data_IF_291103327443
#
_entry.id   IF_291103327443
#
_cell.length_a   1.000
_cell.length_b   1.000
_cell.length_c   1.000
_cell.angle_alpha   90.00
_cell.angle_beta   90.00
_cell.angle_gamma   90.00
#
_symmetry.space_group_name_H-M   'P 1'
#
loop_
_entity.id
_entity.type
_entity.pdbx_description
1 polymer ?
#
# COMPACT_ATOMS: atom_id res chain seq x y z
N UNK A 1 -20.04 -12.63 23.67
CA UNK A 1 -18.99 -13.84 23.15
C UNK A 1 -20.14 -14.44 22.02
N UNK A 2 -21.03 -14.99 22.12
CA UNK A 2 -22.37 -15.29 21.16
C UNK A 2 -22.36 -14.73 20.02
N UNK A 3 -22.20 -13.27 19.80
CA UNK A 3 -21.99 -12.49 18.52
C UNK A 3 -21.10 -12.81 17.88
N UNK A 4 -19.63 -12.84 18.99
CA UNK A 4 -18.37 -12.94 17.87
C UNK A 4 -18.19 -14.18 17.23
N UNK A 5 -18.93 -15.15 17.94
CA UNK A 5 -19.00 -16.69 17.78
C UNK A 5 -19.82 -16.91 16.20
N UNK A 6 -20.89 -15.89 16.58
CA UNK A 6 -21.71 -15.80 14.81
C UNK A 6 -20.91 -15.46 14.01
N UNK A 7 -20.28 -14.31 14.09
CA UNK A 7 -18.98 -13.89 13.18
C UNK A 7 -18.16 -14.77 12.86
N UNK A 8 -17.32 -15.49 13.63
CA UNK A 8 -16.84 -16.26 12.84
C UNK A 8 -16.42 -17.17 12.49
N UNK A 9 -18.29 -17.80 12.72
CA UNK A 9 -19.01 -19.06 12.37
C UNK A 9 -19.37 -18.43 11.01
N UNK A 10 -20.49 -17.26 10.53
CA UNK A 10 -20.47 -16.76 9.54
C UNK A 10 -19.49 -16.79 8.42
N UNK A 11 -18.69 -15.90 8.93
CA UNK A 11 -17.27 -15.36 8.34
C UNK A 11 -16.78 -17.20 7.70
N UNK A 12 -16.70 -17.78 8.50
CA UNK A 12 -15.52 -19.66 8.04
C UNK A 12 -16.72 -20.19 7.15
N UNK A 13 -17.99 -20.28 7.25
CA UNK A 13 -18.93 -20.57 6.52
C UNK A 13 -18.96 -19.60 5.17
N UNK A 14 -18.52 -18.76 4.86
CA UNK A 14 -18.87 -18.01 4.09
C UNK A 14 -17.30 -18.60 3.43
N UNK A 15 -16.50 -18.39 4.03
CA UNK A 15 -15.01 -18.68 3.08
C UNK A 15 -14.78 -19.79 2.66
N UNK A 16 -15.29 -20.48 3.19
CA UNK A 16 -14.87 -22.13 2.73
C UNK A 16 -16.47 -22.01 2.11
N UNK A 17 -17.80 -21.70 1.93
CA UNK A 17 -18.58 -22.14 0.86
C UNK A 17 -18.19 -21.16 -0.64
N UNK A 18 -17.64 -20.08 -0.45
CA UNK A 18 -16.93 -19.79 -1.51
C UNK A 18 -15.88 -20.13 -2.13
N UNK A 19 -14.60 -20.70 -1.34
CA UNK A 19 -13.85 -21.45 -2.08
C UNK A 19 -14.07 -22.64 -2.38
N UNK A 20 -15.05 -23.56 -2.05
CA UNK A 20 -15.19 -24.53 -2.42
C UNK A 20 -16.49 -24.32 -3.92
N UNK A 21 -17.17 -23.25 -3.87
CA UNK A 21 -18.04 -22.93 -5.11
C UNK A 21 -16.80 -22.48 -6.11
N UNK A 22 -15.71 -21.99 -6.13
CA UNK A 22 -15.26 -21.18 -6.79
C UNK A 22 -13.91 -22.11 -7.35
N UNK A 23 -13.62 -23.45 -7.04
CA UNK A 23 -13.10 -24.44 -7.11
C UNK A 23 -14.58 -25.76 -8.40
N UNK A 24 -15.65 -25.64 -7.07
CA UNK A 24 -16.51 -26.97 -7.73
C UNK A 24 -17.22 -26.00 -9.07
N UNK A 25 -17.30 -24.92 -9.69
CA UNK A 25 -17.52 -23.80 -10.45
C UNK A 25 -16.17 -24.42 -11.93
N UNK A 26 -15.45 -24.76 -11.73
CA UNK A 26 -14.39 -25.20 -13.10
C UNK A 26 -14.73 -26.73 -13.40
N UNK A 27 -15.33 -27.39 -12.71
CA UNK A 27 -15.91 -28.62 -13.15
C UNK A 27 -17.21 -28.59 -14.11
N UNK A 28 -17.32 -29.05 -15.11
CA UNK A 28 -18.42 -29.52 -15.81
C UNK A 28 -19.92 -29.31 -15.85
N UNK A 29 -19.98 -30.69 -14.50
CA UNK A 29 -21.44 -30.52 -13.82
C UNK A 29 -21.86 -29.20 -13.77
N UNK A 30 -21.29 -28.58 -12.75
CA UNK A 30 -21.44 -27.25 -12.23
C UNK A 30 -21.70 -26.02 -12.85
N UNK A 31 -20.96 -26.30 -14.27
CA UNK A 31 -20.99 -25.51 -15.45
C UNK A 31 -22.52 -25.70 -16.28
N UNK A 32 -23.11 -26.47 -16.50
CA UNK A 32 -23.93 -27.26 -17.14
C UNK A 32 -25.40 -27.14 -15.88
N UNK A 33 -24.98 -26.75 -14.48
CA UNK A 33 -26.18 -26.70 -13.93
C UNK A 33 -26.11 -25.01 -13.99
N UNK A 34 -25.32 -24.20 -13.63
CA UNK A 34 -25.62 -22.96 -14.05
C UNK A 34 -26.15 -22.42 -15.58
N UNK A 35 -25.94 -23.17 -16.62
CA UNK A 35 -26.39 -23.12 -17.75
C UNK A 35 -27.86 -23.46 -17.56
N UNK A 36 -28.66 -24.24 -17.05
CA UNK A 36 -30.15 -24.67 -17.06
C UNK A 36 -30.35 -23.78 -15.73
N UNK A 37 -29.52 -23.61 -15.04
CA UNK A 37 -30.18 -22.41 -14.13
C UNK A 37 -30.35 -20.72 -14.07
N UNK A 38 -30.18 -20.37 -15.41
CA UNK A 38 -29.44 -18.99 -15.86
C UNK A 38 -30.12 -17.80 -14.92
N UNK A 39 -31.97 -17.77 -14.83
CA UNK A 39 -32.66 -17.39 -14.05
C UNK A 39 -32.36 -16.59 -12.65
N UNK A 40 -31.49 -17.74 -11.83
CA UNK A 40 -30.89 -17.68 -10.38
C UNK A 40 -28.97 -17.20 -10.37
N UNK A 41 -28.41 -18.23 -11.41
CA UNK A 41 -27.33 -18.23 -11.16
C UNK A 41 -26.48 -17.28 -12.75
N UNK A 42 -27.13 -16.93 -13.01
CA UNK A 42 -26.66 -15.70 -14.15
C UNK A 42 -26.09 -14.63 -13.52
N UNK A 43 -24.48 -13.96 -14.05
CA UNK A 43 -23.81 -12.92 -13.11
C UNK A 43 -24.97 -11.81 -12.90
N UNK A 44 -25.55 -10.86 -14.00
CA UNK A 44 -26.73 -9.94 -13.59
C UNK A 44 -27.96 -10.60 -12.65
N UNK A 45 -28.72 -11.73 -12.35
CA UNK A 45 -29.09 -12.03 -11.66
C UNK A 45 -28.52 -12.11 -9.77
N UNK A 46 -27.62 -12.75 -10.02
CA UNK A 46 -26.80 -12.54 -8.76
C UNK A 46 -26.50 -11.13 -8.33
N UNK A 47 -26.54 -10.21 -8.93
CA UNK A 47 -26.10 -8.98 -8.80
C UNK A 47 -27.54 -8.03 -7.84
N UNK A 48 -28.81 -8.63 -9.05
CA UNK A 48 -30.26 -8.29 -8.10
C UNK A 48 -30.43 -9.31 -7.07
N UNK A 49 -30.14 -10.59 -7.08
CA UNK A 49 -30.39 -10.98 -4.98
C UNK A 49 -30.04 -10.47 -4.62
N UNK A 50 -28.39 -10.15 -4.90
CA UNK A 50 -27.37 -9.89 -3.85
C UNK A 50 -27.54 -8.43 -3.33
N UNK A 51 -28.10 -7.50 -4.47
CA UNK A 51 -28.54 -6.12 -3.45
C UNK A 51 -30.40 -6.42 -3.24
N UNK A 52 -31.42 -7.19 -3.41
CA UNK A 52 -32.12 -7.43 -2.49
C UNK A 52 -31.92 -8.05 -1.29
N UNK A 53 -30.99 -8.88 -0.94
CA UNK A 53 -30.64 -9.60 -0.20
C UNK A 53 -29.93 -8.57 1.03
N UNK A 54 -29.75 -7.29 0.37
CA UNK A 54 -29.04 -6.40 1.43
C UNK A 54 -30.25 -5.24 2.01
N UNK A 55 -31.21 -4.91 1.04
CA UNK A 55 -32.89 -4.51 1.41
C UNK A 55 -33.34 -5.03 2.95
N UNK A 56 -33.70 -6.72 2.60
CA UNK A 56 -34.12 -7.58 3.35
C UNK A 56 -33.60 -7.41 4.88
N UNK A 57 -32.20 -7.49 5.05
CA UNK A 57 -30.93 -7.10 5.48
C UNK A 57 -31.13 -5.76 6.43
N UNK A 58 -31.61 -4.99 5.87
CA UNK A 58 -31.31 -3.77 6.61
C UNK A 58 -33.16 -3.56 7.07
N UNK A 59 -34.33 -4.27 6.59
CA UNK A 59 -35.23 -4.44 6.88
C UNK A 59 -35.34 -5.37 8.61
N UNK A 60 -34.18 -6.42 8.05
CA UNK A 60 -34.58 -7.19 9.85
C UNK A 60 -34.23 -7.01 10.51
N UNK A 61 -33.16 -5.93 10.25
CA UNK A 61 -32.06 -5.11 11.20
C UNK A 61 -32.93 -3.83 11.90
N UNK A 62 -33.33 -3.10 11.29
CA UNK A 62 -34.01 -1.86 11.69
C UNK A 62 -35.36 -1.69 12.39
N UNK A 63 -35.95 -2.81 11.12
CA UNK A 63 -37.18 -2.57 11.51
C UNK A 63 -37.56 -3.82 12.37
N UNK A 64 -37.08 -5.01 12.40
CA UNK A 64 -37.47 -6.42 13.10
C UNK A 64 -36.33 -6.72 13.89
N UNK A 65 -35.53 -5.99 13.98
CA UNK A 65 -34.62 -5.61 15.69
C UNK A 65 -33.81 -7.39 15.08
N UNK A 66 -33.49 -8.15 14.25
CA UNK A 66 -33.10 -9.24 14.52
C UNK A 66 -31.45 -9.13 13.39
N UNK A 67 -30.81 -8.97 14.45
CA UNK A 67 -29.19 -8.26 14.27
C UNK A 67 -28.62 -9.09 13.39
N UNK A 68 -28.50 -10.86 14.16
CA UNK A 68 -27.88 -12.01 13.93
C UNK A 68 -28.23 -12.24 12.61
N UNK A 69 -29.83 -12.47 12.25
CA UNK A 69 -30.11 -12.47 11.03
C UNK A 69 -29.60 -11.91 9.89
N UNK A 70 -29.82 -9.68 10.16
CA UNK A 70 -29.26 -9.54 9.39
C UNK A 70 -27.74 -9.10 8.97
N UNK A 71 -27.11 -9.61 10.35
CA UNK A 71 -25.52 -10.07 9.97
C UNK A 71 -25.12 -10.86 9.15
N UNK A 72 -26.23 -12.03 8.86
CA UNK A 72 -25.59 -13.38 8.18
C UNK A 72 -25.90 -12.93 6.67
N UNK A 73 -26.98 -12.29 6.42
CA UNK A 73 -27.47 -11.96 5.54
C UNK A 73 -26.50 -10.78 4.70
N UNK A 74 -26.27 -10.11 5.06
CA UNK A 74 -25.12 -8.74 4.73
C UNK A 74 -23.88 -9.68 4.48
N UNK A 75 -23.29 -10.06 5.03
CA UNK A 75 -22.50 -11.62 4.80
C UNK A 75 -22.72 -12.63 3.84
N UNK A 76 -23.75 -13.15 3.78
CA UNK A 76 -23.97 -13.83 2.18
C UNK A 76 -23.90 -12.89 0.89
N UNK A 77 -24.69 -11.59 0.79
CA UNK A 77 -24.71 -10.48 0.44
C UNK A 77 -22.84 -10.42 -0.25
N UNK A 78 -22.56 -10.45 0.68
CA UNK A 78 -20.99 -9.48 0.58
C UNK A 78 -20.32 -11.19 -0.90
N UNK A 79 -20.26 -12.03 -0.05
CA UNK A 79 -20.00 -13.32 -0.45
C UNK A 79 -20.59 -13.00 -1.95
N UNK A 80 -21.96 -13.04 -2.93
CA UNK A 80 -22.71 -13.02 -3.76
C UNK A 80 -21.70 -12.30 -4.59
N UNK A 81 -20.78 -10.98 -4.51
CA UNK A 81 -20.24 -10.00 -5.02
C UNK A 81 -18.78 -10.71 -5.64
N UNK A 82 -18.77 -11.34 -5.16
CA UNK A 82 -17.16 -13.03 -5.33
C UNK A 82 -17.83 -13.74 -6.20
N UNK A 83 -18.88 -14.18 -6.04
CA UNK A 83 -19.54 -15.05 -6.60
C UNK A 83 -20.01 -14.87 -8.39
N UNK A 84 -20.96 -13.77 -8.62
CA UNK A 84 -21.09 -13.20 -10.12
C UNK A 84 -20.03 -13.23 -10.93
N UNK A 85 -18.42 -12.42 -10.29
CA UNK A 85 -17.58 -12.56 -11.16
C UNK A 85 -16.99 -13.59 -11.31
N UNK A 86 -17.20 -14.73 -10.75
CA UNK A 86 -16.95 -16.19 -11.03
C UNK A 86 -16.89 -16.51 -11.99
N UNK A 87 -18.69 -16.94 -12.01
CA UNK A 87 -19.47 -17.05 -12.72
C UNK A 87 -19.52 -16.94 -14.52
N UNK A 88 -19.35 -15.29 -14.43
CA UNK A 88 -19.03 -14.54 -15.45
C UNK A 88 -17.75 -15.24 -15.99
N UNK A 89 -16.67 -15.55 -15.26
CA UNK A 89 -15.01 -15.47 -15.96
C UNK A 89 -15.43 -17.21 -16.49
N UNK A 90 -15.80 -17.66 -15.81
CA UNK A 90 -15.65 -19.21 -15.79
C UNK A 90 -16.48 -19.38 -16.65
N UNK A 91 -17.79 -19.50 -16.76
CA UNK A 91 -18.90 -19.59 -17.65
C UNK A 91 -19.04 -18.80 -18.70
N UNK A 92 -18.18 -17.99 -18.95
CA UNK A 92 -18.33 -17.21 -20.68
C UNK A 92 -19.22 -16.07 -20.38
N UNK A 93 -19.95 -15.95 -19.71
CA UNK A 93 -21.27 -15.28 -19.36
C UNK A 93 -21.36 -13.63 -19.33
N UNK A 94 -20.74 -13.32 -19.26
CA UNK A 94 -20.13 -11.59 -19.37
C UNK A 94 -21.05 -10.90 -20.43
N UNK A 95 -21.98 -10.09 -19.93
CA UNK A 95 -22.49 -9.15 -20.86
C UNK A 95 -22.56 -7.74 -21.00
N UNK A 96 -22.47 -6.98 -21.71
CA UNK A 96 -22.27 -5.30 -21.86
C UNK A 96 -23.19 -4.37 -20.50
N UNK A 97 -24.52 -5.22 -20.50
CA UNK A 97 -25.47 -4.79 -19.23
C UNK A 97 -25.10 -4.85 -17.86
N UNK A 98 -24.44 -6.43 -17.78
CA UNK A 98 -23.61 -6.89 -16.64
C UNK A 98 -22.34 -5.63 -15.75
N UNK A 99 -21.58 -4.99 -17.39
CA UNK A 99 -20.74 -4.41 -17.08
C UNK A 99 -20.81 -3.24 -16.20
N UNK A 100 -22.25 -3.11 -17.06
CA UNK A 100 -22.68 -1.85 -15.99
C UNK A 100 -23.67 -1.79 -14.89
N UNK A 101 -24.30 -3.03 -14.60
CA UNK A 101 -25.16 -3.09 -13.32
C UNK A 101 -24.63 -3.35 -12.81
N UNK A 102 -23.19 -4.37 -12.25
CA UNK A 102 -22.84 -5.01 -11.33
C UNK A 102 -21.92 -3.97 -10.11
N UNK A 103 -21.10 -3.07 -10.95
CA UNK A 103 -20.85 -1.90 -10.21
C UNK A 103 -22.36 -0.53 -9.69
N UNK A 104 -23.31 -0.82 -9.79
CA UNK A 104 -24.57 -0.71 -9.86
C UNK A 104 -25.06 -0.92 -7.93
N UNK A 105 -24.77 -2.33 -8.64
CA UNK A 105 -25.28 -3.34 -7.63
C UNK A 105 -24.53 -3.54 -6.30
N UNK A 106 -22.75 -3.14 -6.00
CA UNK A 106 -22.45 -2.55 -5.39
C UNK A 106 -22.28 -1.96 -4.50
N UNK A 107 -22.46 -0.73 -5.34
CA UNK A 107 -22.95 0.75 -4.74
C UNK A 107 -24.70 0.75 -3.39
N UNK A 108 -25.33 0.31 -4.34
CA UNK A 108 -26.80 -0.25 -4.03
C UNK A 108 -26.80 -1.31 -2.65
N UNK A 109 -25.67 -1.88 -2.52
CA UNK A 109 -25.57 -3.14 -1.64
C UNK A 109 -24.87 -2.49 -0.43
N UNK A 110 -23.95 -1.49 -0.73
CA UNK A 110 -23.23 -1.50 0.65
C UNK A 110 -23.83 0.05 0.89
N UNK A 111 -23.96 1.32 0.11
CA UNK A 111 -24.18 2.42 0.37
C UNK A 111 -25.53 2.71 1.47
N UNK A 112 -26.63 1.98 0.99
CA UNK A 112 -27.75 1.95 1.78
C UNK A 112 -27.62 1.80 3.43
N UNK A 113 -26.88 0.92 3.51
CA UNK A 113 -27.00 0.36 5.03
C UNK A 113 -25.75 0.86 5.91
N UNK A 114 -25.11 1.57 5.19
CA UNK A 114 -23.96 2.53 5.64
C UNK A 114 -24.71 4.04 6.24
N UNK A 115 -25.30 4.52 5.62
CA UNK A 115 -26.27 5.24 5.35
C UNK A 115 -27.02 5.36 6.67
N UNK A 116 -27.68 4.31 6.55
CA UNK A 116 -28.58 4.36 7.69
C UNK A 116 -27.89 3.89 9.46
N UNK A 117 -26.44 3.33 9.29
CA UNK A 117 -25.69 3.02 10.59
C UNK A 117 -25.30 4.52 10.41
N UNK A 118 -24.75 5.58 9.65
CA UNK A 118 -24.18 6.92 10.09
C UNK A 118 -25.45 7.32 11.00
N UNK A 119 -26.59 7.37 10.41
CA UNK A 119 -28.10 8.11 11.24
C UNK A 119 -27.95 7.31 12.44
N UNK A 120 -28.17 6.38 12.77
CA UNK A 120 -27.90 5.34 14.11
C UNK A 120 -26.68 5.88 14.91
N UNK A 121 -25.92 6.86 14.34
CA UNK A 121 -24.89 7.25 15.74
C UNK A 121 -23.35 6.15 15.37
N UNK A 122 -23.54 5.54 13.85
CA UNK A 122 -22.11 4.23 14.55
C UNK A 122 -21.07 4.77 13.98
N UNK A 123 -21.28 5.53 12.48
CA UNK A 123 -20.05 6.57 11.82
C UNK A 123 -20.87 7.77 11.39
N UNK A 124 -19.78 8.64 10.91
CA UNK A 124 -20.12 10.31 10.47
C UNK A 124 -21.11 10.33 9.37
N UNK A 125 -21.79 11.16 9.71
CA UNK A 125 -23.03 11.36 8.44
C UNK A 125 -22.16 12.36 7.47
N UNK A 126 -21.25 13.65 7.88
CA UNK A 126 -20.66 14.17 6.84
C UNK A 126 -19.70 12.88 5.66
N UNK A 127 -19.13 12.25 6.64
CA UNK A 127 -18.16 11.42 5.85
C UNK A 127 -18.53 10.58 4.92
N UNK A 128 -19.91 9.77 5.17
CA UNK A 128 -21.07 8.88 4.56
C UNK A 128 -21.45 9.62 3.34
N UNK A 129 -21.76 11.00 3.53
CA UNK A 129 -22.05 11.83 2.47
C UNK A 129 -21.58 12.16 1.58
N UNK A 130 -20.13 12.21 2.02
CA UNK A 130 -18.90 12.79 1.04
C UNK A 130 -18.59 11.48 -0.01
N UNK A 131 -18.70 10.34 0.72
CA UNK A 131 -18.49 8.93 0.07
C UNK A 131 -19.19 8.41 -1.24
N UNK A 132 -20.74 8.56 -1.10
CA UNK A 132 -21.63 9.08 -1.37
C UNK A 132 -21.90 9.89 -3.03
N UNK A 133 -21.17 10.95 -2.90
CA UNK A 133 -21.23 11.60 -3.45
C UNK A 133 -19.97 11.33 -4.80
N UNK A 134 -18.55 11.23 -3.87
CA UNK A 134 -17.95 10.57 -4.85
C UNK A 134 -17.95 9.15 -5.53
N UNK A 135 -18.79 8.45 -5.28
CA UNK A 135 -19.26 7.31 -5.63
C UNK A 135 -20.14 7.57 -6.85
N UNK A 136 -21.56 8.00 -6.65
CA UNK A 136 -22.09 8.73 -7.52
C UNK A 136 -21.70 9.16 -8.98
N UNK A 137 -20.72 10.36 -8.65
CA UNK A 137 -19.80 11.03 -9.46
C UNK A 137 -18.81 9.49 -10.18
N UNK A 138 -18.73 8.84 -9.81
CA UNK A 138 -17.48 7.85 -9.99
C UNK A 138 -18.65 6.88 -11.34
N UNK A 139 -19.62 6.84 -10.77
CA UNK A 139 -20.53 6.20 -11.25
C UNK A 139 -20.97 6.62 -12.75
N UNK A 140 -21.45 8.01 -12.86
CA UNK A 140 -22.38 8.70 -13.68
C UNK A 140 -21.55 9.20 -14.51
N UNK A 141 -20.67 10.56 -13.69
CA UNK A 141 -20.54 11.34 -14.21
C UNK A 141 -19.06 10.59 -15.27
N UNK A 142 -18.02 10.31 -14.09
CA UNK A 142 -16.63 9.54 -15.02
C UNK A 142 -17.04 9.03 -15.88
N UNK A 143 -18.09 7.59 -15.73
CA UNK A 143 -17.87 6.48 -16.69
C UNK A 143 -18.53 7.20 -18.15
N UNK A 144 -19.90 7.93 -17.90
CA UNK A 144 -19.97 8.68 -19.09
C UNK A 144 -19.25 9.58 -19.72
N UNK A 145 -18.10 10.12 -18.92
CA UNK A 145 -16.94 10.73 -19.82
C UNK A 145 -16.01 9.94 -20.21
N UNK A 146 -15.66 8.79 -19.76
CA UNK A 146 -14.63 7.55 -20.16
C UNK A 146 -15.55 7.15 -21.76
N UNK A 147 -16.31 6.83 -21.43
CA UNK A 147 -17.64 6.15 -22.47
C UNK A 147 -17.27 7.03 -23.53
N UNK A 148 -17.60 8.56 -23.39
CA UNK A 148 -17.49 9.69 -24.76
C UNK A 148 -16.03 9.26 -25.05
N UNK A 149 -14.76 9.30 -24.35
CA UNK A 149 -13.37 9.14 -24.97
C UNK A 149 -12.94 8.19 -25.83
N UNK A 150 -13.85 7.10 -25.02
CA UNK A 150 -13.57 5.48 -25.79
C UNK A 150 -12.38 4.92 -25.00
N UNK A 151 -12.15 5.37 -23.61
CA UNK A 151 -10.98 5.19 -23.32
C UNK A 151 -12.08 3.86 -22.21
N UNK A 152 -11.32 2.84 -21.80
CA UNK A 152 -12.06 1.64 -21.19
C UNK A 152 -12.33 2.26 -19.29
N UNK A 153 -13.21 2.12 -19.20
CA UNK A 153 -13.94 2.28 -17.74
C UNK A 153 -14.15 0.89 -17.13
N UNK A 154 -13.18 0.12 -17.09
CA UNK A 154 -12.83 -0.96 -16.59
C UNK A 154 -12.62 -0.85 -14.75
N UNK A 155 -13.22 -1.42 -13.62
CA UNK A 155 -12.79 -1.22 -12.62
C UNK A 155 -11.21 -1.33 -12.44
N UNK A 156 -10.68 -0.55 -11.97
CA UNK A 156 -9.11 -0.79 -11.37
C UNK A 156 -9.09 -1.27 -9.98
N UNK A 157 -7.81 -1.36 -9.46
CA UNK A 157 -7.52 -2.22 -8.38
C UNK A 157 -8.10 -1.57 -6.98
N UNK A 158 -7.87 0.18 -7.02
CA UNK A 158 -8.46 0.42 -5.81
C UNK A 158 -10.31 0.51 -5.82
N UNK A 159 -10.33 0.45 -6.66
CA UNK A 159 -12.47 0.33 -6.49
C UNK A 159 -12.51 -0.74 -5.89
N UNK A 160 -11.98 -2.28 -6.69
CA UNK A 160 -12.10 -3.44 -6.44
C UNK A 160 -11.67 -3.75 -4.78
N UNK A 161 -10.99 -2.73 -4.24
CA UNK A 161 -10.11 -3.19 -2.45
C UNK A 161 -11.26 -2.45 -1.95
N UNK A 162 -11.59 -1.22 -2.27
CA UNK A 162 -12.64 -0.32 -1.81
C UNK A 162 -13.95 -0.94 -1.60
N UNK A 163 -14.43 -1.69 -2.95
CA UNK A 163 -15.58 -2.63 -2.26
C UNK A 163 -15.83 -3.20 -1.65
N UNK A 164 -14.57 -4.23 -1.35
CA UNK A 164 -14.08 -4.99 -0.59
C UNK A 164 -14.11 -4.63 1.48
N UNK A 165 -13.78 -3.52 1.60
CA UNK A 165 -13.71 -2.69 2.37
C UNK A 165 -15.21 -2.34 3.20
N UNK A 166 -15.52 -1.37 2.02
CA UNK A 166 -17.23 -1.17 2.04
C UNK A 166 -18.18 -2.24 2.43
N UNK A 167 -17.91 -3.38 2.02
CA UNK A 167 -18.58 -4.75 2.70
C UNK A 167 -18.40 -5.32 4.27
N UNK A 168 -17.10 -5.19 4.27
CA UNK A 168 -17.04 -5.07 5.29
C UNK A 168 -17.28 -3.99 6.66
N UNK A 169 -17.09 -3.06 6.12
CA UNK A 169 -17.57 -2.12 6.98
C UNK A 169 -19.07 -2.03 6.97
N UNK A 170 -20.07 -2.45 6.41
CA UNK A 170 -21.50 -2.76 6.41
C UNK A 170 -21.35 -3.62 7.67
N UNK A 171 -20.69 -4.72 7.70
CA UNK A 171 -20.67 -5.91 8.49
C UNK A 171 -20.16 -5.53 10.48
N UNK A 172 -18.87 -4.76 10.06
CA UNK A 172 -18.73 -3.82 11.32
C UNK A 172 -19.71 -3.31 11.95
N UNK A 173 -20.42 -2.47 11.39
CA UNK A 173 -21.36 -1.22 11.78
C UNK A 173 -22.39 -2.25 11.99
N UNK A 174 -23.21 -2.94 11.64
CA UNK A 174 -23.85 -4.21 12.25
C UNK A 174 -23.34 -4.81 13.37
N UNK A 175 -22.24 -4.73 13.85
CA UNK A 175 -22.04 -5.61 15.04
C UNK A 175 -21.66 -4.81 16.06
N UNK A 176 -21.42 -3.43 15.83
CA UNK A 176 -20.88 -2.43 16.68
C UNK A 176 -22.03 -1.84 17.66
N UNK A 177 -22.29 -2.46 18.52
CA UNK A 177 -23.85 -1.39 19.35
C UNK A 177 -23.82 0.15 19.81
N UNK A 178 -22.86 0.38 19.90
CA UNK A 178 -22.32 1.61 20.46
C UNK A 178 -21.01 2.16 20.02
N UNK A 179 -20.27 3.34 19.80
CA UNK A 179 -18.72 3.20 19.43
C UNK A 179 -18.25 3.46 21.12
N UNK A 180 -17.68 2.21 21.19
CA UNK A 180 -16.46 2.61 22.17
C UNK A 180 -15.69 3.61 22.26
N UNK A 181 -15.35 4.58 22.69
CA UNK A 181 -14.42 5.51 23.16
C UNK A 181 -14.27 6.61 21.74
N UNK A 182 -12.89 7.43 22.04
CA UNK A 182 -12.27 8.98 21.29
C UNK A 182 -12.10 8.39 20.28
N UNK A 183 -11.54 6.91 19.91
CA UNK A 183 -11.11 6.60 18.35
C UNK A 183 -12.35 5.37 17.70
N UNK A 184 -13.06 6.01 16.74
CA UNK A 184 -14.51 5.09 16.10
C UNK A 184 -13.22 4.22 15.28
N UNK A 185 -13.57 3.66 15.26
CA UNK A 185 -13.22 2.23 13.95
C UNK A 185 -13.70 2.69 12.81
N UNK A 186 -15.17 2.76 13.18
CA UNK A 186 -15.79 2.76 11.81
C UNK A 186 -15.80 4.15 11.03
N UNK A 187 -15.09 5.18 11.87
CA UNK A 187 -15.06 6.31 10.85
C UNK A 187 -13.12 6.21 10.11
N UNK A 188 -12.36 5.76 11.14
CA UNK A 188 -11.20 5.05 10.54
C UNK A 188 -11.09 4.67 8.88
N UNK A 189 -12.03 3.35 9.12
CA UNK A 189 -12.18 2.65 8.03
C UNK A 189 -13.31 3.70 6.92
N UNK A 190 -14.28 4.03 7.18
CA UNK A 190 -14.85 5.08 6.33
C UNK A 190 -14.30 6.03 5.67
N UNK A 191 -13.12 6.74 6.26
CA UNK A 191 -11.87 6.96 5.98
C UNK A 191 -11.09 7.06 4.89
N UNK A 192 -10.58 5.86 5.09
CA UNK A 192 -10.09 4.56 4.09
C UNK A 192 -10.96 3.94 3.12
N UNK A 193 -12.37 4.04 2.55
CA UNK A 193 -12.92 3.98 1.69
C UNK A 193 -12.87 5.11 1.06
N UNK A 194 -13.06 6.27 1.91
CA UNK A 194 -12.94 7.76 0.81
C UNK A 194 -12.15 7.75 -0.24
N UNK A 195 -10.25 7.54 0.78
CA UNK A 195 -9.59 7.71 0.03
C UNK A 195 -9.22 6.67 -1.05
N UNK A 196 -10.05 5.58 -0.63
CA UNK A 196 -9.93 4.65 -1.62
C UNK A 196 -10.59 4.94 -2.99
N UNK A 197 -12.11 5.40 -2.82
CA UNK A 197 -13.10 6.02 -3.67
C UNK A 197 -12.50 7.09 -4.87
N UNK A 198 -12.14 8.09 -3.79
CA UNK A 198 -11.18 9.34 -4.79
C UNK A 198 -9.89 8.82 -5.63
N UNK A 199 -9.14 7.95 -4.90
CA UNK A 199 -8.13 7.40 -5.69
C UNK A 199 -8.87 6.83 -6.64
N UNK A 200 -9.70 5.94 -7.08
CA UNK A 200 -10.08 4.90 -8.15
C UNK A 200 -10.80 5.84 -8.90
N UNK A 201 -11.24 7.46 -8.95
CA UNK A 201 -11.70 7.76 -9.72
C UNK A 201 -10.56 9.02 -10.53
N UNK A 202 -9.47 9.01 -9.31
CA UNK A 202 -8.47 9.71 -10.18
C UNK A 202 -7.50 9.45 -11.07
N UNK A 203 -7.81 8.05 -10.58
CA UNK A 203 -6.78 7.19 -11.50
C UNK A 203 -7.32 6.32 -12.49
N UNK A 204 -8.16 6.44 -12.58
CA UNK A 204 -9.47 6.15 -13.74
C UNK A 204 -8.81 6.78 -15.11
N UNK A 205 -8.72 8.35 -14.87
CA UNK A 205 -8.30 9.45 -16.15
C UNK A 205 -6.73 9.51 -16.27
N UNK A 206 -5.88 8.80 -15.45
CA UNK A 206 -4.28 9.41 -15.20
C UNK A 206 -4.32 7.77 -16.01
N UNK A 207 -3.30 7.87 -17.16
CA UNK A 207 -2.84 6.91 -17.94
C UNK A 207 -1.96 5.70 -16.86
N UNK A 208 -1.95 4.37 -16.96
CA UNK A 208 -1.06 3.48 -16.22
C UNK A 208 0.69 3.61 -15.93
N UNK A 209 0.88 4.38 -17.46
CA UNK A 209 2.51 4.46 -17.86
C UNK A 209 2.64 5.82 -16.85
N UNK A 210 2.10 6.79 -15.92
CA UNK A 210 2.39 7.79 -14.87
C UNK A 210 2.24 7.62 -13.46
N UNK A 211 1.95 6.32 -13.72
CA UNK A 211 2.25 5.83 -12.04
C UNK A 211 3.43 5.69 -11.41
N UNK A 212 4.39 5.57 -12.15
CA UNK A 212 5.93 5.94 -11.63
C UNK A 212 6.01 7.29 -11.32
N UNK A 213 6.02 8.03 -12.44
CA UNK A 213 5.68 9.65 -12.62
C UNK A 213 5.36 10.21 -11.30
N UNK A 214 3.89 9.96 -10.63
CA UNK A 214 3.25 10.16 -9.56
C UNK A 214 4.10 9.96 -8.37
N UNK A 215 4.33 8.79 -8.52
CA UNK A 215 5.10 8.62 -7.41
C UNK A 215 6.61 9.39 -7.06
N UNK A 216 7.18 9.49 -8.42
CA UNK A 216 8.57 9.99 -7.78
C UNK A 216 8.06 11.32 -7.51
N UNK A 217 7.43 12.22 -8.42
CA UNK A 217 6.46 13.24 -7.46
C UNK A 217 6.43 13.55 -6.45
N UNK A 218 5.86 12.49 -5.89
CA UNK A 218 5.09 12.66 -3.95
C UNK A 218 6.61 12.40 -3.48
N UNK A 219 7.34 11.05 -3.71
CA UNK A 219 9.06 11.70 -3.41
C UNK A 219 9.72 12.82 -3.32
N UNK A 220 9.45 13.56 -4.59
CA UNK A 220 9.98 14.96 -4.51
C UNK A 220 9.25 15.81 -3.45
N UNK A 221 7.98 15.80 -3.49
CA UNK A 221 7.15 16.49 -2.37
C UNK A 221 7.56 15.88 -1.33
N UNK A 222 7.92 14.85 -0.79
CA UNK A 222 8.07 14.35 0.72
C UNK A 222 9.30 15.28 0.61
N UNK A 223 10.28 15.10 0.41
CA UNK A 223 11.61 15.85 0.12
C UNK A 223 11.88 17.22 0.75
N UNK A 224 10.86 17.72 -0.57
CA UNK A 224 10.62 19.57 -0.28
C UNK A 224 10.23 20.04 1.10
N UNK A 225 8.81 18.78 1.63
CA UNK A 225 8.10 18.82 3.00
C UNK A 225 8.43 18.62 4.18
N UNK A 226 10.34 17.65 3.83
CA UNK A 226 10.98 17.39 5.00
C UNK A 226 12.00 18.76 5.51
N UNK A 227 12.97 19.30 3.51
CA UNK A 227 12.92 20.58 4.12
C UNK A 227 12.59 21.95 5.19
N UNK A 228 10.98 21.82 4.85
CA UNK A 228 10.22 22.87 5.53
C UNK A 228 10.16 22.55 6.72
N UNK A 229 9.63 21.27 7.11
CA UNK A 229 9.63 20.55 8.60
C UNK A 229 11.01 20.73 9.70
N UNK A 230 12.14 20.80 8.30
CA UNK A 230 13.34 20.60 9.95
C UNK A 230 13.68 22.27 9.83
N UNK A 231 13.08 23.34 8.97
CA UNK A 231 13.66 23.97 8.68
C UNK A 231 12.85 24.75 10.14
N UNK A 232 11.66 24.48 10.42
CA UNK A 232 10.29 24.39 11.52
C UNK A 232 10.86 24.36 12.87
N UNK A 233 12.11 23.65 12.52
CA UNK A 233 12.92 22.71 13.69
C UNK A 233 11.88 21.05 14.15
N UNK A 234 10.92 21.08 13.47
CA UNK A 234 10.20 19.80 13.82
C UNK A 234 10.93 18.63 13.05
N UNK A 235 12.11 18.45 13.10
CA UNK A 235 13.52 17.35 12.76
C UNK A 235 12.61 15.66 13.04
N UNK A 236 12.05 15.26 13.75
CA UNK A 236 11.33 13.62 14.09
C UNK A 236 9.76 13.87 12.57
N UNK A 237 9.52 15.19 12.75
CA UNK A 237 8.42 14.89 11.12
C UNK A 237 8.89 15.45 10.04
N UNK A 238 10.13 15.81 9.80
CA UNK A 238 10.98 15.72 8.58
C UNK A 238 11.45 14.59 8.54
N UNK A 239 12.02 13.74 9.05
CA UNK A 239 12.48 12.40 9.24
C UNK A 239 11.09 11.36 8.64
N UNK A 240 9.96 11.72 9.29
CA UNK A 240 8.70 11.00 8.82
C UNK A 240 8.80 11.24 7.31
N UNK A 241 8.68 12.19 6.80
CA UNK A 241 8.32 12.54 5.58
C UNK A 241 9.27 11.69 4.70
N UNK A 242 10.65 12.13 4.77
CA UNK A 242 11.79 10.95 3.58
C UNK A 242 11.42 9.61 4.30
N UNK A 243 11.11 9.16 5.19
CA UNK A 243 10.44 7.79 5.14
C UNK A 243 9.71 7.57 4.57
N UNK A 244 8.24 8.16 4.29
CA UNK A 244 7.50 8.16 3.28
C UNK A 244 7.70 8.50 2.07
N UNK A 245 8.76 9.25 2.01
CA UNK A 245 9.19 9.50 0.47
C UNK A 245 10.19 8.26 -0.51
N UNK A 246 10.87 7.77 0.38
CA UNK A 246 11.29 6.44 0.20
C UNK A 246 10.19 4.70 -0.06
N UNK A 247 9.08 5.79 1.22
CA UNK A 247 8.62 4.41 0.52
C UNK A 247 7.85 4.41 -1.39
N UNK A 248 7.57 5.42 -1.44
CA UNK A 248 7.10 6.02 -2.98
C UNK A 248 8.16 5.65 -3.72
N UNK A 249 9.39 5.59 -3.66
CA UNK A 249 10.54 5.51 -4.73
C UNK A 249 10.62 3.71 -4.23
N UNK A 250 10.76 3.42 -3.45
CA UNK A 250 10.37 1.14 -3.60
C UNK A 250 9.42 1.04 -4.58
N UNK A 251 8.19 1.95 -4.43
CA UNK A 251 6.98 1.76 -5.62
C UNK A 251 7.16 2.03 -6.77
N UNK A 252 7.47 2.92 -6.94
CA UNK A 252 7.69 3.94 -8.46
C UNK A 252 8.44 2.99 -9.35
N UNK A 253 9.89 2.76 -9.05
CA UNK A 253 10.36 1.39 -10.01
C UNK A 253 9.77 0.13 -10.35
N UNK A 254 8.79 -0.15 -9.68
CA UNK A 254 8.05 -1.64 -9.45
C UNK A 254 6.71 -0.90 -10.60
N UNK A 255 6.24 0.12 -10.29
CA UNK A 255 4.97 0.88 -11.35
C UNK A 255 5.91 0.87 -12.51
N UNK A 256 6.71 1.33 -12.47
CA UNK A 256 7.55 1.47 -13.65
C UNK A 256 7.77 0.09 -14.64
N UNK A 257 8.51 -0.84 -13.89
CA UNK A 257 7.97 -2.09 -14.61
C UNK A 257 7.06 -3.05 -15.04
N UNK A 258 6.18 -2.80 -14.26
CA UNK A 258 4.98 -2.88 -14.72
C UNK A 258 3.70 -2.72 -15.53
N UNK A 259 3.78 -1.41 -15.40
CA UNK A 259 2.91 -0.07 -16.07
C UNK A 259 3.66 0.46 -17.79
N UNK A 260 5.02 0.24 -17.39
CA UNK A 260 5.68 1.18 -18.49
C UNK A 260 6.09 2.54 -17.49
N UNK A 261 6.90 3.06 -17.89
CA UNK A 261 6.98 4.54 -17.65
C UNK A 261 7.41 5.96 -18.89
N UNK A 262 7.14 6.93 -18.41
CA UNK A 262 7.42 7.81 -19.24
C UNK A 262 8.81 7.93 -19.60
N UNK A 263 9.50 8.91 -20.73
CA UNK A 263 10.72 9.03 -20.96
C UNK A 263 11.31 10.32 -19.80
N UNK A 264 10.48 10.92 -18.92
CA UNK A 264 11.26 12.00 -17.83
C UNK A 264 11.00 10.81 -16.97
N UNK A 265 10.58 10.08 -17.21
CA UNK A 265 10.41 9.23 -15.48
C UNK A 265 11.59 9.22 -15.08
N UNK A 266 12.45 8.51 -15.45
CA UNK A 266 14.15 8.34 -15.05
C UNK A 266 14.70 9.31 -14.24
N UNK A 267 14.53 10.79 -14.92
CA UNK A 267 15.15 12.11 -14.70
C UNK A 267 14.35 12.38 -13.31
N UNK A 268 13.06 12.62 -13.40
CA UNK A 268 12.53 12.89 -12.08
C UNK A 268 12.57 12.00 -11.02
N UNK A 269 12.56 10.70 -11.15
CA UNK A 269 13.12 9.75 -10.07
C UNK A 269 14.30 10.58 -9.72
N UNK A 270 15.78 10.68 -10.16
CA UNK A 270 16.66 10.71 -10.08
C UNK A 270 16.95 12.47 -9.02
N UNK A 271 15.93 12.91 -9.83
CA UNK A 271 16.04 14.95 -9.23
C UNK A 271 14.92 14.15 -7.97
N UNK A 272 14.25 13.83 -7.51
CA UNK A 272 13.44 13.38 -6.20
C UNK A 272 14.45 12.34 -5.42
N UNK A 273 15.15 11.73 -5.47
CA UNK A 273 16.08 10.87 -5.20
C UNK A 273 16.86 11.37 -4.35
N UNK A 274 17.41 13.03 -5.38
CA UNK A 274 18.91 13.63 -4.31
C UNK A 274 18.08 14.51 -3.72
N UNK A 275 16.87 14.94 -4.13
CA UNK A 275 16.16 15.91 -3.03
C UNK A 275 15.98 15.46 -1.74
N UNK A 276 15.21 14.11 -1.56
CA UNK A 276 14.72 13.38 -0.15
C UNK A 276 16.12 12.68 0.06
N UNK A 277 17.06 12.04 -0.72
CA UNK A 277 18.11 11.38 0.28
C UNK A 277 19.24 12.16 0.28
N UNK A 278 19.65 13.22 -0.64
CA UNK A 278 20.95 14.39 -0.58
C UNK A 278 20.30 15.66 0.27
N UNK A 279 19.57 16.05 -0.10
CA UNK A 279 19.74 17.54 0.23
C UNK A 279 19.02 17.93 1.40
N UNK A 280 17.73 16.82 1.48
CA UNK A 280 17.23 16.67 3.31
C UNK A 280 17.92 16.30 4.24
N UNK A 281 19.02 15.40 4.29
CA UNK A 281 19.67 14.87 5.23
C UNK A 281 20.99 16.04 5.28
N UNK A 282 21.31 16.17 4.32
CA UNK A 282 22.05 17.09 3.99
C UNK A 282 21.93 18.72 5.13
N UNK A 283 20.65 19.31 4.39
CA UNK A 283 20.23 20.33 5.16
C UNK A 283 19.85 20.39 6.99
N UNK A 284 19.91 18.73 7.05
CA UNK A 284 19.25 18.52 8.38
C UNK A 284 20.89 18.57 9.62
N UNK A 285 22.19 17.97 8.95
CA UNK A 285 23.04 18.14 9.17
C UNK A 285 23.60 19.20 9.59
N UNK A 286 23.59 20.23 8.31
CA UNK A 286 23.85 21.94 8.48
C UNK A 286 23.05 22.72 9.82
N UNK A 287 21.48 22.25 9.95
CA UNK A 287 20.77 22.82 11.59
C UNK A 287 21.37 21.88 12.60
N UNK A 288 21.94 20.89 12.41
CA UNK A 288 22.09 20.35 14.18
C UNK A 288 23.22 19.91 14.26
N UNK A 289 24.20 19.88 13.45
CA UNK A 289 25.55 19.62 13.39
C UNK A 289 26.68 20.24 13.77
N UNK A 290 26.49 21.55 13.99
CA UNK A 290 27.19 22.43 15.17
C UNK A 290 28.23 22.98 13.57
N UNK A 291 29.99 23.06 14.21
CA UNK A 291 30.17 23.99 13.86
C UNK A 291 31.29 23.61 12.49
N UNK A 292 31.47 22.53 12.58
CA UNK A 292 31.62 21.65 10.90
C UNK A 292 30.37 20.45 10.62
N UNK A 293 29.51 21.35 10.52
CA UNK A 293 28.15 20.83 10.25
C UNK A 293 28.38 20.90 8.26
N UNK A 294 28.66 22.11 7.79
CA UNK A 294 29.15 22.09 6.30
C UNK A 294 29.88 21.40 5.94
N UNK A 295 31.02 20.91 6.58
CA UNK A 295 32.18 20.09 5.99
C UNK A 295 30.96 18.81 5.98
N UNK A 296 30.33 18.04 6.41
CA UNK A 296 30.11 16.69 6.66
C UNK A 296 29.13 16.24 5.90
N UNK A 297 27.97 17.80 5.77
CA UNK A 297 26.57 18.04 5.14
C UNK A 297 27.12 18.15 3.31
N UNK A 298 28.36 18.95 3.18
CA UNK A 298 29.02 19.03 1.73
C UNK A 298 29.65 17.47 1.21
N UNK A 299 30.36 16.61 2.52
CA UNK A 299 31.17 15.59 1.66
C UNK A 299 29.48 14.57 1.70
N UNK A 300 28.36 14.45 2.39
CA UNK A 300 27.48 13.84 2.12
C UNK A 300 26.33 13.89 1.20
N UNK A 301 26.35 15.04 0.88
CA UNK A 301 25.80 15.79 -0.81
C UNK A 301 26.03 14.93 -1.74
N UNK A 302 27.60 15.86 -1.80
CA UNK A 302 28.71 14.96 -2.86
C UNK A 302 28.58 13.76 -3.22
N UNK A 303 28.81 12.72 -2.36
CA UNK A 303 28.55 11.53 -2.06
C UNK A 303 27.34 10.82 -2.42
N UNK A 304 26.08 11.33 -2.11
CA UNK A 304 24.74 11.00 -3.11
C UNK A 304 24.97 11.49 -4.13
N UNK A 305 25.20 12.47 -4.94
CA UNK A 305 25.20 13.37 -6.18
C UNK A 305 26.33 12.00 -6.85
N UNK A 306 27.28 11.87 -6.27
CA UNK A 306 28.23 10.82 -7.69
C UNK A 306 27.46 9.66 -7.53
N UNK A 307 27.08 8.92 -6.05
CA UNK A 307 26.33 7.83 -6.11
C UNK A 307 25.06 7.60 -7.38
N UNK A 308 24.57 8.38 -7.43
CA UNK A 308 22.99 8.74 -8.49
C UNK A 308 23.74 8.45 -9.57
N UNK A 309 24.82 9.37 -9.99
CA UNK A 309 25.09 9.33 -11.31
C UNK A 309 26.17 8.13 -11.70
N UNK A 310 26.98 7.67 -11.11
CA UNK A 310 27.55 6.59 -10.82
C UNK A 310 26.72 4.90 -11.72
N UNK A 311 25.85 5.03 -10.34
CA UNK A 311 24.47 4.52 -10.60
C UNK A 311 24.01 4.27 -11.75
N UNK A 312 23.76 5.10 -12.70
CA UNK A 312 22.70 5.51 -13.94
C UNK A 312 23.70 5.28 -15.35
N UNK A 313 25.12 6.04 -14.95
CA UNK A 313 26.53 6.25 -16.01
C UNK A 313 27.47 4.42 -15.89
N UNK A 314 27.04 3.96 -15.22
CA UNK A 314 28.03 3.10 -14.97
C UNK A 314 27.35 1.62 -14.53
N UNK A 315 26.89 1.32 -13.31
CA UNK A 315 26.66 0.24 -12.88
C UNK A 315 24.78 -0.52 -13.19
N UNK A 316 24.29 0.23 -13.82
CA UNK A 316 23.47 0.06 -15.03
C UNK A 316 23.49 -0.61 -15.44
N UNK A 317 24.76 -0.44 -16.38
CA UNK A 317 24.97 -1.36 -17.92
C UNK A 317 26.09 -2.49 -17.83
N UNK A 318 26.46 -2.77 -16.02
CA UNK A 318 27.61 -3.82 -15.93
C UNK A 318 26.72 -5.16 -16.12
N UNK A 319 27.76 -5.85 -16.77
CA UNK A 319 27.17 -7.49 -17.10
C UNK A 319 27.53 -8.30 -15.71
N UNK A 320 28.54 -7.61 -14.94
CA UNK A 320 29.63 -8.02 -14.03
C UNK A 320 28.75 -8.22 -12.71
N UNK A 321 27.62 -7.64 -12.77
CA UNK A 321 26.92 -7.59 -11.03
C UNK A 321 25.86 -8.71 -11.26
N UNK A 322 25.60 -9.24 -10.12
CA UNK A 322 24.65 -10.22 -9.90
C UNK A 322 23.14 -9.37 -10.07
N UNK A 323 22.22 -10.18 -10.65
CA UNK A 323 20.56 -9.38 -10.88
C UNK A 323 20.47 -8.77 -9.59
N UNK A 324 20.07 -7.49 -9.08
CA UNK A 324 19.92 -7.03 -8.22
C UNK A 324 20.43 -7.18 -6.87
N UNK A 325 22.11 -6.84 -7.49
CA UNK A 325 22.82 -6.33 -6.35
C UNK A 325 23.33 -5.13 -7.06
N UNK A 326 23.72 -3.80 -6.06
CA UNK A 326 24.02 -2.69 -6.11
C UNK A 326 25.48 -2.87 -5.64
N UNK A 327 26.75 -1.68 -6.32
CA UNK A 327 27.73 -1.19 -5.80
C UNK A 327 27.42 -0.39 -4.66
N UNK A 328 27.87 -0.12 -3.40
CA UNK A 328 28.20 0.92 -2.44
C UNK A 328 26.80 0.55 -1.77
N UNK A 329 26.80 1.18 -0.83
CA UNK A 329 25.24 1.20 0.06
C UNK A 329 24.22 2.76 -0.38
N UNK A 330 22.95 2.15 -0.82
CA UNK A 330 21.95 2.50 -1.32
C UNK A 330 21.47 3.79 -0.56
N UNK A 331 21.52 4.68 -1.57
CA UNK A 331 21.36 6.42 -1.00
C UNK A 331 20.17 6.27 0.05
N UNK A 332 19.00 5.84 -0.07
CA UNK A 332 17.51 5.92 1.04
C UNK A 332 18.30 4.78 2.36
N UNK A 333 19.43 4.26 2.47
CA UNK A 333 19.71 3.58 3.38
C UNK A 333 20.38 4.64 3.88
N UNK A 334 21.87 5.16 3.16
CA UNK A 334 22.44 5.82 3.37
C UNK A 334 21.87 7.23 4.27
N UNK A 335 20.81 7.82 3.99
CA UNK A 335 20.30 8.85 4.13
C UNK A 335 19.14 8.73 5.63
N UNK A 336 18.71 7.63 5.75
CA UNK A 336 18.62 7.00 7.22
C UNK A 336 19.74 6.71 8.07
N UNK A 337 20.17 6.28 7.84
CA UNK A 337 21.67 6.10 8.64
C UNK A 337 21.77 7.32 9.52
N UNK A 338 22.59 8.57 8.59
CA UNK A 338 22.89 9.80 8.60
C UNK A 338 21.37 10.57 9.76
N UNK A 339 19.81 9.86 9.37
CA UNK A 339 18.95 10.87 10.08
C UNK A 339 18.42 10.51 11.22
N UNK A 340 18.66 8.83 11.58
CA UNK A 340 18.79 8.54 12.85
C UNK A 340 19.69 9.05 13.95
N UNK A 341 21.01 9.44 13.35
CA UNK A 341 21.92 9.75 14.19
C UNK A 341 21.44 11.50 14.63
N UNK A 342 20.88 12.36 13.32
CA UNK A 342 20.21 13.71 13.48
C UNK A 342 19.03 13.91 14.46
N UNK A 343 18.62 13.14 14.80
CA UNK A 343 17.56 12.53 15.88
C UNK A 343 18.49 12.86 17.43
N UNK A 344 19.36 12.00 17.41
CA UNK A 344 19.74 11.41 18.96
C UNK A 344 21.21 12.56 19.33
N UNK A 345 21.51 13.26 18.12
CA UNK A 345 22.50 14.23 18.72
C UNK A 345 22.35 15.85 18.16
N UNK A 346 22.37 16.76 18.80
CA UNK A 346 22.07 16.66 20.21
C UNK A 346 20.55 16.78 20.62
N UNK A 347 20.30 16.22 22.02
CA UNK A 347 20.55 16.32 22.87
C UNK A 347 21.48 15.05 23.70
N UNK A 348 20.97 13.76 23.08
CA UNK A 348 21.17 12.54 23.40
C UNK A 348 23.04 12.02 23.30
N UNK A 349 23.62 12.68 22.30
CA UNK A 349 24.86 12.10 22.18
C UNK A 349 26.10 13.44 21.83
N UNK A 350 26.80 13.32 22.35
CA UNK A 350 28.00 14.22 21.12
C UNK A 350 27.74 14.01 19.82
N UNK A 351 28.47 15.82 19.09
CA UNK A 351 27.91 15.80 17.80
C UNK A 351 28.93 14.81 17.04
N UNK A 352 30.09 14.60 17.23
CA UNK A 352 30.79 14.11 16.58
C UNK A 352 30.68 12.10 16.13
N UNK A 353 29.58 11.99 16.94
CA UNK A 353 28.66 10.94 16.74
C UNK A 353 27.80 11.31 14.79
N UNK A 354 27.58 12.11 14.85
CA UNK A 354 26.45 12.30 13.59
C UNK A 354 27.80 12.91 12.29
N UNK A 355 28.69 13.52 12.79
CA UNK A 355 29.85 13.36 11.42
C UNK A 355 30.70 12.20 11.16
N UNK A 356 30.63 11.66 12.36
CA UNK A 356 31.00 10.19 11.90
C UNK A 356 30.18 9.22 11.07
N UNK A 357 29.17 9.56 11.78
CA UNK A 357 27.63 8.18 11.15
C UNK A 357 27.59 9.03 9.35
N UNK A 358 28.13 10.69 8.85
CA UNK A 358 27.53 10.79 7.56
C UNK A 358 28.83 10.92 6.54
N UNK A 359 30.47 10.89 6.99
CA UNK A 359 31.70 10.36 6.66
C UNK A 359 31.81 8.62 6.37
N UNK A 360 30.94 7.78 7.15
CA UNK A 360 30.64 6.51 7.25
C UNK A 360 29.65 6.34 6.05
N UNK A 361 28.34 6.85 6.44
CA UNK A 361 27.50 6.69 5.28
C UNK A 361 28.13 7.72 3.49
N UNK A 362 29.45 8.24 3.78
CA UNK A 362 29.69 8.67 2.36
C UNK A 362 30.60 8.05 1.44
N UNK A 363 31.29 7.13 2.66
CA UNK A 363 32.04 6.38 2.30
C UNK A 363 31.62 5.14 1.87
N UNK A 364 30.62 4.81 2.52
CA UNK A 364 29.90 3.54 2.02
C UNK A 364 29.23 3.16 0.79
N UNK A 365 28.52 4.77 0.65
CA UNK A 365 27.86 5.11 -0.80
C UNK A 365 28.99 5.25 -1.89
N UNK A 366 30.11 5.59 -1.94
CA UNK A 366 31.37 5.46 -2.75
C UNK A 366 31.87 4.75 -3.07
N UNK A 367 32.00 3.74 -1.83
CA UNK A 367 32.82 2.31 -1.95
C UNK A 367 32.20 1.22 -3.18
N UNK A 368 32.77 0.16 -3.03
CA UNK A 368 32.62 -1.01 -4.19
C UNK A 368 31.97 -2.25 -3.27
N UNK A 369 31.66 -1.74 -1.75
CA UNK A 369 31.28 -2.84 -1.39
C UNK A 369 29.43 -3.55 -1.77
N UNK A 370 29.43 -4.55 -1.92
CA UNK A 370 28.12 -4.65 -3.08
C UNK A 370 27.13 -4.74 -1.75
N UNK A 371 25.97 -4.42 -1.81
CA UNK A 371 24.68 -4.43 -0.87
C UNK A 371 23.24 -5.08 -2.30
N UNK A 372 22.97 -6.24 -1.63
CA UNK A 372 21.84 -6.38 -2.11
C UNK A 372 20.52 -5.82 -2.13
N UNK A 373 19.59 -5.49 -3.41
CA UNK A 373 18.48 -4.74 -3.62
C UNK A 373 17.18 -5.38 -2.79
N UNK A 374 17.02 -3.97 -1.74
CA UNK A 374 15.87 -4.27 -0.41
C UNK A 374 14.50 -5.60 -1.56
N UNK A 375 13.72 -4.51 -2.30
CA UNK A 375 12.60 -4.67 -2.91
C UNK A 375 12.61 -5.86 -3.30
N UNK A 376 13.48 -6.16 -4.16
CA UNK A 376 14.07 -7.27 -5.39
C UNK A 376 14.82 -8.22 -4.91
N UNK A 377 15.22 -8.45 -4.04
CA UNK A 377 15.55 -9.68 -3.46
C UNK A 377 15.66 -10.11 -2.10
N UNK A 378 15.68 -9.21 -1.22
CA UNK A 378 15.17 -9.38 0.21
C UNK A 378 13.69 -9.52 0.13
N UNK A 379 12.71 -9.16 -0.04
CA UNK A 379 11.42 -9.03 0.19
C UNK A 379 10.85 -10.05 -0.56
N UNK A 380 11.54 -10.75 -1.67
CA UNK A 380 11.24 -12.02 -2.52
C UNK A 380 11.35 -13.31 -1.31
N UNK A 381 12.56 -13.23 -0.94
CA UNK A 381 13.35 -14.36 -0.23
C UNK A 381 12.77 -14.57 1.44
N UNK A 382 11.98 -13.62 1.95
CA UNK A 382 11.30 -13.77 3.47
C UNK A 382 9.95 -14.79 3.54
N UNK A 383 9.74 -15.40 3.66
CA UNK A 383 8.79 -16.31 3.95
C UNK A 383 7.55 -15.37 4.11
N UNK A 384 6.44 -15.72 3.47
CA UNK A 384 4.92 -15.07 3.57
C UNK A 384 5.09 -14.58 5.29
N UNK A 385 4.37 -15.83 5.80
CA UNK A 385 3.72 -15.86 7.26
C UNK A 385 5.06 -14.52 8.28
N UNK A 386 6.26 -15.19 7.62
CA UNK A 386 7.47 -13.81 8.87
C UNK A 386 7.40 -12.54 8.37
N UNK A 387 6.95 -12.33 7.08
CA UNK A 387 7.06 -10.99 6.28
C UNK A 387 5.57 -10.31 7.20
N UNK A 388 4.47 -10.95 7.30
CA UNK A 388 3.40 -10.69 7.83
C UNK A 388 3.14 -10.21 9.37
N UNK A 389 4.30 -11.30 10.30
CA UNK A 389 4.35 -11.15 11.34
C UNK A 389 5.52 -9.90 11.55
N UNK A 390 6.50 -9.68 10.65
CA UNK A 390 7.26 -8.55 10.49
C UNK A 390 6.65 -7.36 10.62
N UNK A 391 5.86 -7.28 9.81
CA UNK A 391 4.86 -5.89 9.37
C UNK A 391 4.53 -5.34 10.49
N UNK A 392 3.22 -6.65 10.77
CA UNK A 392 2.61 -6.35 12.20
C UNK A 392 3.45 -5.90 13.83
N UNK A 393 4.46 -6.58 13.54
CA UNK A 393 5.40 -5.85 14.93
C UNK A 393 6.03 -4.34 14.38
N UNK A 394 6.25 -4.13 13.37
CA UNK A 394 7.00 -2.35 13.11
C UNK A 394 5.68 -1.57 13.25
N UNK A 395 4.48 -1.86 12.78
CA UNK A 395 3.37 -1.04 13.33
C UNK A 395 2.66 -1.15 14.51
N UNK A 396 3.02 -1.80 15.48
CA UNK A 396 3.06 -1.94 17.16
C UNK A 396 3.84 -0.91 17.47
N UNK A 397 4.87 -1.17 17.18
CA UNK A 397 6.60 -0.45 17.24
C UNK A 397 5.84 1.25 17.66
N UNK A 398 5.65 1.53 15.39
CA UNK A 398 5.49 2.46 15.16
C UNK A 398 4.85 3.28 16.37
N UNK A 399 3.09 2.77 16.61
CA UNK A 399 2.17 3.21 17.00
C UNK A 399 2.48 3.36 18.43
N UNK A 400 3.57 2.45 19.60
CA UNK A 400 3.87 2.77 20.49
C UNK A 400 4.69 4.04 20.53
N UNK A 401 5.84 4.31 19.37
CA UNK A 401 6.46 5.17 19.44
C UNK A 401 5.75 6.67 19.35
N UNK A 402 4.82 6.37 18.19
CA UNK A 402 4.14 7.75 18.30
C UNK A 402 3.34 8.02 19.71
N UNK A 403 2.98 7.63 20.59
CA UNK A 403 2.54 7.14 21.57
C UNK A 403 2.95 8.04 22.58
N UNK A 404 4.10 7.57 23.12
CA UNK A 404 5.07 7.84 23.92
C UNK A 404 5.89 9.15 23.40
N UNK A 405 5.85 9.95 21.90
CA UNK A 405 6.71 10.62 21.58
C UNK A 405 8.23 10.94 21.62
N UNK A 406 8.24 9.32 22.16
CA UNK A 406 10.05 9.54 22.43
C UNK A 406 11.12 9.51 21.10
N UNK A 407 11.45 10.72 20.82
CA UNK A 407 12.31 10.59 19.96
C UNK A 407 13.32 9.72 19.64
N UNK A 408 14.31 9.68 21.29
CA UNK A 408 15.36 8.67 20.88
C UNK A 408 14.78 7.33 20.45
N UNK A 409 13.71 6.64 21.12
CA UNK A 409 12.89 5.18 20.53
C UNK A 409 12.92 5.54 18.90
N UNK A 410 11.98 6.59 18.08
CA UNK A 410 12.30 6.82 17.07
C UNK A 410 13.40 6.70 16.31
N UNK A 411 14.64 6.91 16.62
CA UNK A 411 15.75 7.37 15.85
C UNK A 411 16.23 5.57 15.93
N UNK A 412 16.43 4.96 17.21
CA UNK A 412 17.08 3.52 17.93
C UNK A 412 16.38 2.90 16.40
N UNK A 413 14.97 2.95 16.07
CA UNK A 413 14.21 2.04 15.26
C UNK A 413 14.77 1.80 14.08
N UNK A 414 15.13 3.12 13.64
CA UNK A 414 15.98 3.77 12.24
C UNK A 414 16.84 3.46 12.38
N UNK A 415 17.91 3.09 12.97
CA UNK A 415 19.38 2.85 12.87
C UNK A 415 19.57 1.25 13.31
N UNK A 416 19.00 0.81 13.91
CA UNK A 416 18.50 -0.29 14.10
C UNK A 416 18.09 -1.29 12.39
N UNK A 417 16.76 -0.56 11.89
CA UNK A 417 16.77 -1.22 10.73
C UNK A 417 17.32 -0.83 9.72
N UNK A 418 18.19 0.16 9.73
CA UNK A 418 19.63 0.39 8.58
C UNK A 418 20.58 -0.89 8.86
N UNK A 419 20.54 -1.00 9.81
CA UNK A 419 21.83 -2.12 10.72
C UNK A 419 21.76 -3.23 10.33
N UNK A 420 20.10 -3.88 10.08
CA UNK A 420 19.68 -4.93 9.87
C UNK A 420 20.25 -5.28 8.58
N UNK A 421 19.12 -4.10 7.75
CA UNK A 421 19.58 -4.02 6.12
C UNK A 421 20.59 -4.43 5.68
N UNK A 422 21.61 -3.39 6.42
CA UNK A 422 23.20 -3.36 5.92
C UNK A 422 24.21 -5.23 6.17
N UNK A 423 23.29 -5.77 7.21
CA UNK A 423 24.09 -6.95 7.72
C UNK A 423 23.33 -8.05 7.03
N UNK A 424 21.72 -7.66 6.55
CA UNK A 424 20.90 -9.02 6.11
C UNK A 424 21.40 -8.89 4.49
N UNK A 425 21.69 -7.92 3.70
CA UNK A 425 21.71 -7.25 2.36
C UNK A 425 23.17 -7.97 1.89
N UNK A 426 24.15 -7.78 3.43
CA UNK A 426 25.50 -8.55 2.91
C UNK A 426 25.97 -10.10 2.87
N UNK A 427 25.16 -10.42 4.09
CA UNK A 427 25.23 -11.71 4.32
C UNK A 427 24.23 -13.30 3.08
N UNK A 428 23.06 -12.50 2.58
CA UNK A 428 22.30 -12.99 1.52
C UNK A 428 22.82 -12.65 -0.05
N UNK A 429 23.91 -11.71 0.09
CA UNK A 429 24.80 -11.66 -1.27
C UNK A 429 26.11 -13.18 -1.41
N UNK A 430 26.55 -13.28 -0.07
CA UNK A 430 27.32 -14.38 0.03
C UNK A 430 27.21 -15.70 0.00
N UNK A 431 25.64 -15.62 0.44
CA UNK A 431 25.09 -17.38 0.23
C UNK A 431 24.53 -17.18 -1.45
N UNK A 432 24.00 -16.08 -1.89
CA UNK A 432 23.95 -16.38 -4.04
C UNK A 432 25.27 -16.38 -4.51
N UNK A 433 26.66 -15.96 -4.03
CA UNK A 433 28.05 -16.41 -4.20
C UNK A 433 28.09 -17.75 -4.52
N UNK A 434 27.95 -18.72 -3.34
CA UNK A 434 28.50 -19.64 -3.00
C UNK A 434 26.93 -20.75 -3.78
N UNK A 435 25.50 -20.10 -4.10
CA UNK A 435 24.87 -20.97 -5.20
C UNK A 435 25.49 -21.18 -6.43
N UNK A 436 25.73 -20.23 -7.51
CA UNK A 436 25.89 -19.79 -8.22
C UNK A 436 27.83 -20.37 -8.23
N UNK A 437 28.42 -20.79 -7.82
CA UNK A 437 29.38 -21.09 -7.20
C UNK A 437 29.59 -23.10 -7.46
N UNK A 438 28.57 -23.41 -7.29
CA UNK A 438 28.13 -24.40 -6.66
C UNK A 438 27.25 -25.24 -7.73
N UNK A 439 26.67 -24.27 -9.27
CA UNK A 439 26.35 -24.95 -10.28
C UNK A 439 27.72 -25.39 -10.79
N UNK A 440 27.18 -26.84 -11.51
CA UNK A 440 28.45 -27.52 -12.33
C UNK A 440 28.39 -26.71 -14.18
N UNK A 441 29.59 -26.52 -13.95
CA UNK A 441 29.71 -25.83 -15.78
C UNK A 441 28.88 -26.97 -16.42
N UNK A 442 28.13 -26.54 -17.52
CA UNK A 442 27.59 -27.30 -18.19
C UNK A 442 28.73 -28.11 -19.39
N UNK A 443 28.70 -29.42 -19.75
CA UNK A 443 30.34 -30.04 -20.18
C UNK A 443 29.51 -29.32 -21.68
N UNK A 444 31.27 -29.10 -22.21
CA UNK A 444 31.73 -28.25 -23.56
C UNK A 444 30.87 -29.09 -24.43
N UNK A 445 30.18 -28.60 -25.89
CA UNK A 445 29.80 -28.72 -26.43
C UNK A 445 30.06 -29.77 -27.44
#
# INVERSE_FOLDING_TARGET
>A
MERVFIIALSAAIGIAGFLWFSQAIKRQPLQDFVFSHQWLLHPNAICYWRTAAAFIALFFYFALAWKASAIFIFTLAAIMDGVDGIVARQCKLGSTWGEWLDPMCDKLTYLPPLVLFAYSGIISVPMIWLLVAIELVGQFMARWILSKLHISGAANNFGKIKAIICFALVILCALIDANPGDINIGDGVLLACIVLSASSLLFKFIPNRLYADILSGLNLACGIGSLYMAYQGRFASAVCLIIVGQLFDLFDGRMAEKHGGTWCGPYLDDIADFVSFGFAPAYMIILRGGPLSWLFSLLFLVAVAYRLIRFVKVDKYRSDLPCGVFNGLPSPAGALLVLGWVLICPPFLPLWFLWLAAACSSFLMISRIQFAHFGRILLKKVPRPVFFSLSAAIIIILAFIFKTKSIGMFAALILVSVAVYMICGRRWRETAEEAEKAEPTPPPA
#
